data_IF_123410863033
#
_entry.id   IF_123410863033
#
_cell.length_a   1.000
_cell.length_b   1.000
_cell.length_c   1.000
_cell.angle_alpha   90.00
_cell.angle_beta   90.00
_cell.angle_gamma   90.00
#
_symmetry.space_group_name_H-M   'P 1'
#
loop_
_entity.id
_entity.type
_entity.pdbx_description
1 polymer ?
#
# COMPACT_ATOMS: atom_id res chain seq x y z
N UNK A 1 54.34 0.48 -31.86
CA UNK A 1 53.17 -0.38 -31.09
C UNK A 1 52.24 -0.28 -32.67
N UNK A 2 51.97 -2.10 -32.65
CA UNK A 2 51.62 -2.40 -33.83
C UNK A 2 49.54 -2.04 -33.93
N UNK A 3 49.52 -1.90 -35.42
CA UNK A 3 47.37 -1.64 -35.51
C UNK A 3 47.15 -2.51 -34.05
N UNK A 4 47.34 -3.21 -34.05
CA UNK A 4 46.91 -4.68 -33.81
C UNK A 4 46.78 -4.68 -32.04
N UNK A 5 47.58 -4.09 -31.06
CA UNK A 5 47.78 -3.69 -30.08
C UNK A 5 47.24 -2.49 -29.35
N UNK A 6 47.10 -1.17 -30.80
CA UNK A 6 45.94 -0.07 -30.46
C UNK A 6 44.43 -0.31 -30.37
N UNK A 7 44.04 -1.94 -31.49
CA UNK A 7 43.11 -2.36 -31.23
C UNK A 7 42.55 -2.93 -29.99
N UNK A 8 43.84 -3.88 -29.44
CA UNK A 8 42.54 -4.52 -28.42
C UNK A 8 43.16 -3.19 -27.15
N UNK A 9 44.10 -2.50 -26.90
CA UNK A 9 43.75 -1.25 -25.76
C UNK A 9 42.41 -0.56 -26.25
N UNK A 10 42.20 -0.18 -27.23
CA UNK A 10 40.71 0.17 -27.33
C UNK A 10 39.74 -1.10 -26.91
N UNK A 11 39.51 -1.92 -27.06
CA UNK A 11 38.47 -2.66 -26.93
C UNK A 11 38.42 -2.77 -25.02
N UNK A 12 39.60 -3.44 -24.87
CA UNK A 12 39.54 -3.21 -22.91
C UNK A 12 39.11 -2.27 -22.49
N UNK A 13 39.86 -0.70 -22.76
CA UNK A 13 38.84 0.28 -22.53
C UNK A 13 37.31 0.90 -22.71
N UNK A 14 37.19 0.10 -24.26
CA UNK A 14 35.46 -0.01 -24.02
C UNK A 14 35.05 -0.82 -23.19
N UNK A 15 35.51 -2.15 -22.77
CA UNK A 15 35.25 -3.42 -21.96
C UNK A 15 34.56 -2.50 -20.61
N UNK A 16 36.35 -1.94 -20.11
CA UNK A 16 35.92 -0.92 -19.16
C UNK A 16 34.40 -0.10 -19.02
N UNK A 17 34.85 0.83 -19.79
CA UNK A 17 33.75 1.94 -20.14
C UNK A 17 32.01 1.24 -19.59
N UNK A 18 31.97 0.04 -20.70
CA UNK A 18 30.49 -0.31 -20.38
C UNK A 18 30.77 -0.65 -18.62
N UNK A 19 31.45 -1.66 -18.33
CA UNK A 19 31.72 -2.22 -17.03
C UNK A 19 31.40 -1.04 -16.01
N UNK A 20 31.72 0.21 -16.28
CA UNK A 20 31.69 0.95 -15.19
C UNK A 20 30.28 2.12 -15.04
N UNK A 21 29.70 2.07 -16.41
CA UNK A 21 28.25 2.62 -16.57
C UNK A 21 27.63 1.36 -16.02
N UNK A 22 27.26 0.18 -16.04
CA UNK A 22 26.85 -0.75 -15.82
C UNK A 22 26.58 -0.85 -13.68
N UNK A 23 27.58 -0.84 -13.41
CA UNK A 23 27.97 -0.75 -12.05
C UNK A 23 27.41 0.92 -11.49
N UNK A 24 27.27 1.82 -12.20
CA UNK A 24 26.95 3.12 -12.11
C UNK A 24 25.12 3.05 -12.16
N UNK A 25 24.50 2.98 -13.12
CA UNK A 25 23.02 2.16 -13.39
C UNK A 25 22.48 1.28 -12.29
N UNK A 26 23.44 0.51 -11.43
CA UNK A 26 22.67 -0.34 -10.82
C UNK A 26 22.72 0.66 -9.41
N UNK A 27 23.85 1.30 -8.78
CA UNK A 27 23.82 2.32 -7.91
C UNK A 27 22.42 3.34 -7.82
N UNK A 28 22.23 3.74 -9.52
CA UNK A 28 21.47 4.75 -9.30
C UNK A 28 20.03 4.24 -9.30
N UNK A 29 19.79 3.04 -10.00
CA UNK A 29 18.68 2.16 -9.13
C UNK A 29 18.17 2.13 -7.86
N UNK A 30 19.48 1.85 -7.00
CA UNK A 30 19.33 1.06 -5.79
C UNK A 30 18.34 2.90 -5.39
N UNK A 31 19.31 3.78 -5.25
CA UNK A 31 19.33 5.29 -4.94
C UNK A 31 17.72 5.87 -4.79
N UNK A 32 16.98 5.22 -6.48
CA UNK A 32 16.08 5.62 -6.74
C UNK A 32 14.60 5.18 -6.10
N UNK A 33 15.06 3.28 -5.93
CA UNK A 33 14.52 2.48 -5.46
C UNK A 33 14.45 3.06 -4.06
N UNK A 34 15.53 3.27 -3.20
CA UNK A 34 15.46 3.96 -1.81
C UNK A 34 14.28 5.13 -1.91
N UNK A 35 14.88 6.08 -2.58
CA UNK A 35 13.89 7.10 -2.74
C UNK A 35 12.50 7.44 -2.94
N UNK A 36 12.06 6.39 -3.41
CA UNK A 36 10.46 5.85 -4.24
C UNK A 36 9.64 5.28 -2.87
N UNK A 37 10.59 4.13 -2.05
CA UNK A 37 10.23 3.55 -1.05
C UNK A 37 9.99 4.68 0.02
N UNK A 38 10.53 5.36 0.13
CA UNK A 38 10.39 6.88 1.57
C UNK A 38 8.91 7.36 1.55
N UNK A 39 9.54 7.33 0.27
CA UNK A 39 8.31 8.75 -0.58
C UNK A 39 7.03 7.73 -0.06
N UNK A 40 6.55 6.70 -0.50
CA UNK A 40 5.56 6.03 -0.37
C UNK A 40 5.33 5.49 1.19
N UNK A 41 6.52 5.53 2.07
CA UNK A 41 6.22 5.27 3.43
C UNK A 41 5.32 5.98 4.27
N UNK A 42 5.98 7.50 3.74
CA UNK A 42 5.68 8.77 3.98
C UNK A 42 4.21 9.27 3.77
N UNK A 43 3.78 8.95 2.39
CA UNK A 43 2.63 9.57 1.74
C UNK A 43 1.48 8.02 3.01
N UNK A 44 2.12 6.85 3.22
CA UNK A 44 0.94 5.99 4.12
C UNK A 44 1.20 6.56 5.12
N UNK A 45 2.12 6.89 5.91
CA UNK A 45 2.21 7.69 7.01
C UNK A 45 1.14 8.69 7.73
N UNK A 46 0.83 9.74 6.36
CA UNK A 46 0.62 10.61 6.43
C UNK A 46 -1.29 10.80 6.15
N UNK A 47 -1.34 9.35 5.54
CA UNK A 47 -2.76 8.78 5.34
C UNK A 47 -3.22 8.74 6.55
N UNK A 48 -2.84 7.42 6.73
CA UNK A 48 -2.89 6.92 8.28
C UNK A 48 -3.21 7.92 9.46
N UNK A 49 -2.28 8.77 9.57
CA UNK A 49 -2.12 10.31 10.34
C UNK A 49 -3.77 10.49 10.13
N UNK A 50 -3.95 11.11 8.79
CA UNK A 50 -5.04 12.01 8.66
C UNK A 50 -6.65 11.53 9.33
N UNK A 51 -6.39 9.58 8.57
CA UNK A 51 -7.26 9.25 9.29
C UNK A 51 -7.62 8.39 11.04
N UNK A 52 -6.49 8.78 11.82
CA UNK A 52 -6.21 8.81 12.65
C UNK A 52 -6.62 10.18 13.98
N UNK A 53 -6.39 10.82 12.89
CA UNK A 53 -6.91 12.40 13.65
C UNK A 53 -8.50 12.60 13.17
N UNK A 54 -9.12 12.10 12.26
CA UNK A 54 -10.47 11.52 12.36
C UNK A 54 -11.20 10.95 12.96
N UNK A 55 -10.43 10.10 13.79
CA UNK A 55 -11.12 8.82 14.67
C UNK A 55 -10.94 9.94 15.78
N UNK A 56 -10.09 10.29 16.61
CA UNK A 56 -10.18 11.49 17.69
C UNK A 56 -11.25 12.27 17.46
N UNK A 57 -11.68 12.90 16.42
CA UNK A 57 -12.97 13.65 16.77
C UNK A 57 -14.40 12.91 17.27
N UNK A 58 -14.51 13.65 18.24
CA UNK A 58 -15.72 12.43 19.48
C UNK A 58 -16.99 12.29 18.54
N UNK A 59 -17.65 12.79 17.27
CA UNK A 59 -18.49 12.30 16.48
C UNK A 59 -18.52 11.72 16.34
N UNK A 60 -16.57 11.86 15.38
CA UNK A 60 -16.62 10.36 14.20
C UNK A 60 -16.52 9.04 15.60
N UNK A 61 -15.93 9.60 16.34
CA UNK A 61 -15.49 8.26 17.19
C UNK A 61 -17.09 7.85 17.82
N UNK A 62 -17.88 8.35 18.35
CA UNK A 62 -19.26 7.64 18.52
C UNK A 62 -19.83 7.42 16.75
N UNK A 63 -19.86 7.72 16.20
CA UNK A 63 -20.53 7.37 14.63
C UNK A 63 -19.61 5.72 14.40
N UNK A 64 -18.11 5.77 14.88
CA UNK A 64 -17.51 4.73 13.98
C UNK A 64 -17.54 3.27 15.59
N UNK A 65 -17.88 3.61 16.73
CA UNK A 65 -18.26 2.36 18.16
C UNK A 65 -19.78 1.68 17.81
N UNK A 66 -21.15 2.67 17.21
CA UNK A 66 -22.19 3.00 16.86
C UNK A 66 -22.50 1.97 15.93
N UNK A 67 -21.59 2.33 14.40
CA UNK A 67 -21.47 1.47 13.53
C UNK A 67 -21.20 0.71 13.83
N UNK A 68 -20.03 -0.17 14.79
CA UNK A 68 -19.10 -1.53 14.98
C UNK A 68 -20.21 -1.92 15.20
N UNK A 69 -21.00 -2.24 16.10
CA UNK A 69 -22.25 -2.71 16.43
C UNK A 69 -22.90 -3.15 15.14
N UNK A 70 -23.78 -2.02 14.73
CA UNK A 70 -24.88 -2.68 13.58
C UNK A 70 -24.40 -0.72 12.53
N UNK A 71 -24.16 -1.63 11.45
CA UNK A 71 -23.98 0.04 10.33
C UNK A 71 -25.25 -0.22 9.86
N UNK A 72 -26.36 -1.09 9.78
CA UNK A 72 -27.80 -0.51 8.99
C UNK A 72 -28.56 0.46 10.28
N UNK A 73 -28.56 0.55 11.83
CA UNK A 73 -28.91 1.07 12.28
C UNK A 73 -28.64 2.73 12.89
N UNK A 74 -27.50 2.87 11.44
CA UNK A 74 -26.94 4.34 11.69
C UNK A 74 -28.32 5.15 10.91
N UNK A 75 -28.03 6.38 11.32
CA UNK A 75 -29.21 7.54 10.74
C UNK A 75 -27.82 7.36 9.04
N UNK A 76 -29.06 7.80 8.11
CA UNK A 76 -28.05 8.59 7.07
C UNK A 76 -26.65 9.12 6.98
N UNK A 77 -26.62 10.44 7.70
CA UNK A 77 -25.48 10.76 7.99
C UNK A 77 -24.30 10.26 8.21
N UNK A 78 -24.27 9.31 9.20
CA UNK A 78 -23.57 8.48 10.19
C UNK A 78 -23.25 7.44 9.02
N UNK A 79 -24.01 6.95 8.09
CA UNK A 79 -23.60 6.27 7.18
C UNK A 79 -22.51 6.40 6.79
N UNK A 80 -23.03 7.85 5.87
CA UNK A 80 -21.86 8.68 5.15
C UNK A 80 -20.96 8.81 5.66
N UNK A 81 -20.87 9.42 6.44
CA UNK A 81 -19.60 8.90 7.33
C UNK A 81 -18.46 7.97 7.53
N UNK A 82 -19.52 6.89 8.10
CA UNK A 82 -18.82 5.70 8.06
C UNK A 82 -18.37 4.92 6.75
N UNK A 83 -19.19 4.70 5.63
CA UNK A 83 -18.91 4.27 4.36
C UNK A 83 -16.98 5.38 3.95
N UNK A 84 -17.41 6.72 3.67
CA UNK A 84 -16.23 7.44 3.94
C UNK A 84 -14.88 6.76 4.77
N UNK A 85 -15.17 6.50 5.90
CA UNK A 85 -13.93 5.68 6.56
C UNK A 85 -13.82 4.56 6.38
N UNK A 86 -14.61 3.62 5.80
CA UNK A 86 -14.41 2.37 5.77
C UNK A 86 -13.77 2.27 4.11
N UNK A 87 -14.30 3.31 3.41
CA UNK A 87 -13.71 3.12 1.87
C UNK A 87 -12.22 3.43 1.94
N UNK A 88 -11.90 4.50 2.61
CA UNK A 88 -10.89 4.94 3.35
C UNK A 88 -9.66 3.65 3.57
N UNK A 89 -9.93 3.09 4.84
CA UNK A 89 -9.25 2.18 5.62
C UNK A 89 -9.03 1.01 4.33
N UNK A 90 -9.59 0.68 3.73
CA UNK A 90 -10.06 -0.34 2.40
C UNK A 90 -8.78 0.08 0.87
N UNK A 91 -8.89 1.47 1.01
CA UNK A 91 -7.84 2.30 0.04
C UNK A 91 -6.50 2.09 0.69
N UNK A 92 -6.24 2.28 1.56
CA UNK A 92 -4.58 2.19 2.67
C UNK A 92 -4.21 0.76 2.72
N UNK A 93 -5.53 -0.09 2.92
CA UNK A 93 -5.00 -1.39 3.05
C UNK A 93 -4.37 -2.82 1.20
N UNK A 94 -5.31 -2.04 0.13
CA UNK A 94 -5.00 -2.45 -0.84
C UNK A 94 -4.10 -1.67 -1.17
N UNK A 95 -3.07 -0.29 -1.13
CA UNK A 95 -2.11 0.21 -1.08
C UNK A 95 -0.90 0.05 -0.60
N UNK A 96 -1.24 -0.24 0.36
CA UNK A 96 -0.13 -1.23 1.33
C UNK A 96 0.11 -2.94 0.80
N UNK A 97 -0.70 -3.77 0.39
CA UNK A 97 -0.64 -4.53 -0.08
C UNK A 97 -0.20 -4.83 -1.11
N UNK A 98 -0.10 -4.08 -2.36
CA UNK A 98 0.22 -3.62 -3.47
C UNK A 98 1.66 -3.76 -3.38
N UNK A 99 2.38 -2.53 -2.72
CA UNK A 99 3.43 -1.77 -2.06
C UNK A 99 4.35 -2.83 -1.39
N UNK A 100 3.75 -4.43 -0.57
CA UNK A 100 4.19 -5.11 -0.09
C UNK A 100 4.96 -6.02 -1.42
N UNK A 101 4.11 -6.28 -2.56
CA UNK A 101 3.96 -7.36 -3.46
C UNK A 101 5.02 -7.18 -4.58
N UNK A 102 5.04 -5.51 -4.92
CA UNK A 102 5.55 -5.42 -6.10
C UNK A 102 6.93 -4.56 -6.01
N UNK A 103 7.27 -4.34 -4.27
CA UNK A 103 8.75 -4.01 -3.86
C UNK A 103 9.67 -5.05 -4.21
N UNK A 104 10.97 -4.32 -5.47
CA UNK A 104 11.73 -5.24 -6.02
C UNK A 104 12.80 -6.06 -5.33
N UNK A 105 13.08 -5.26 -3.59
CA UNK A 105 13.98 -6.00 -2.47
C UNK A 105 12.58 -7.07 -1.68
N UNK A 106 12.66 -8.50 -2.07
CA UNK A 106 12.02 -9.33 -1.12
C UNK A 106 12.30 -9.37 0.44
N UNK A 107 13.28 -8.13 1.07
CA UNK A 107 13.58 -8.74 2.55
C UNK A 107 12.54 -7.71 3.00
N UNK A 108 12.21 -8.06 3.96
CA UNK A 108 10.63 -7.39 4.83
C UNK A 108 9.81 -7.31 4.28
N UNK A 109 9.36 -7.71 2.78
CA UNK A 109 8.00 -7.67 2.29
C UNK A 109 7.34 -8.50 2.99
N UNK A 110 7.22 -9.44 3.47
CA UNK A 110 6.90 -10.77 4.19
C UNK A 110 6.14 -10.04 5.26
N UNK A 111 6.66 -9.09 6.14
CA UNK A 111 6.34 -8.50 7.36
C UNK A 111 5.50 -7.06 7.06
N UNK A 112 5.84 -6.54 6.09
CA UNK A 112 4.65 -5.57 5.69
C UNK A 112 2.89 -6.68 5.22
N UNK A 113 2.92 -7.18 4.57
CA UNK A 113 2.02 -8.20 3.54
C UNK A 113 1.40 -8.45 4.85
N UNK A 114 2.14 -9.34 5.93
CA UNK A 114 1.37 -10.09 7.12
C UNK A 114 1.05 -8.95 8.11
N UNK A 115 1.37 -7.75 8.30
CA UNK A 115 0.82 -6.65 9.56
C UNK A 115 -0.32 -5.71 8.29
N UNK A 116 -0.41 -6.14 6.96
CA UNK A 116 -1.76 -5.30 6.59
C UNK A 116 -2.60 -6.50 6.58
N UNK A 117 -2.62 -7.54 6.42
CA UNK A 117 -3.31 -8.75 6.40
C UNK A 117 -4.03 -8.52 8.06
N UNK A 118 -3.39 -8.49 8.97
CA UNK A 118 -3.58 -8.80 10.14
C UNK A 118 -4.65 -7.48 10.38
N UNK A 119 -4.29 -6.43 10.34
CA UNK A 119 -4.61 -5.25 10.72
C UNK A 119 -6.10 -5.30 9.48
N UNK A 120 -6.23 -5.10 8.76
CA UNK A 120 -7.48 -5.35 7.85
C UNK A 120 -8.57 -6.63 7.84
N UNK A 121 -7.84 -7.80 8.41
CA UNK A 121 -8.83 -8.72 8.74
C UNK A 121 -9.28 -8.51 10.32
N UNK A 122 -8.75 -7.47 11.37
CA UNK A 122 -9.22 -6.86 12.95
C UNK A 122 -10.34 -5.99 12.43
N UNK A 123 -9.95 -5.02 11.71
CA UNK A 123 -10.87 -4.04 10.57
C UNK A 123 -12.22 -4.54 10.38
N UNK A 124 -11.87 -5.65 9.59
CA UNK A 124 -13.55 -6.99 9.16
C UNK A 124 -14.00 -7.83 10.58
N UNK A 125 -13.14 -7.67 11.22
CA UNK A 125 -13.84 -8.65 12.57
C UNK A 125 -14.74 -8.03 13.04
N UNK A 126 -15.62 -6.59 13.19
CA UNK A 126 -16.60 -6.21 13.17
C UNK A 126 -17.66 -6.43 12.65
N UNK A 127 -18.94 -6.91 13.06
CA UNK A 127 -20.31 -7.14 12.46
C UNK A 127 -20.32 -6.26 11.39
N UNK A 128 -20.74 -5.14 12.09
CA UNK A 128 -21.16 -3.59 10.97
C UNK A 128 -19.89 -3.03 9.89
N UNK A 129 -19.07 -3.58 10.34
CA UNK A 129 -17.98 -2.87 9.09
C UNK A 129 -18.48 -4.16 7.64
N UNK A 130 -18.30 -5.28 8.17
CA UNK A 130 -18.83 -6.24 7.41
C UNK A 130 -20.31 -5.92 6.50
N UNK A 131 -21.66 -5.49 7.64
CA UNK A 131 -22.72 -4.72 6.78
C UNK A 131 -22.37 -3.95 5.86
N UNK A 132 -21.14 -2.46 6.23
CA UNK A 132 -21.41 -1.85 5.79
C UNK A 132 -20.54 -2.15 4.18
N UNK A 133 -19.52 -2.71 3.70
CA UNK A 133 -18.63 -3.41 2.99
C UNK A 133 -19.88 -3.99 2.00
N UNK A 134 -20.83 -5.01 2.57
CA UNK A 134 -21.62 -5.26 1.82
C UNK A 134 -22.59 -4.22 1.18
N UNK A 135 -22.83 -3.69 1.61
CA UNK A 135 -23.58 -2.38 1.25
C UNK A 135 -22.85 -1.43 -0.11
N UNK A 136 -21.87 -1.46 0.27
CA UNK A 136 -20.73 -0.81 -1.04
C UNK A 136 -20.33 -1.53 -1.95
N UNK A 137 -20.29 -3.15 -1.79
CA UNK A 137 -19.75 -3.79 -3.14
C UNK A 137 -21.26 -3.89 -3.58
N UNK A 138 -22.59 -3.82 -3.18
CA UNK A 138 -23.56 -4.12 -3.83
C UNK A 138 -23.92 -2.64 -5.04
N UNK A 139 -23.51 -1.49 -4.45
CA UNK A 139 -23.64 -0.34 -4.94
C UNK A 139 -21.66 -0.01 -6.11
N UNK A 140 -21.47 -1.00 -5.97
CA UNK A 140 -20.19 -1.30 -6.85
C UNK A 140 -18.95 -0.29 -6.60
N UNK A 141 -18.93 0.22 -4.94
CA UNK A 141 -18.19 1.39 -4.84
C UNK A 141 -16.99 0.48 -4.17
N UNK A 142 -16.29 0.13 -4.59
CA UNK A 142 -15.15 -0.73 -4.21
C UNK A 142 -15.08 -1.64 -5.16
N UNK A 143 -13.16 -1.00 -5.38
CA UNK A 143 -12.75 -0.55 -6.47
C UNK A 143 -11.81 -1.87 -7.49
N UNK A 144 -11.17 -2.96 -6.33
CA UNK A 144 -10.42 -3.89 -5.99
C UNK A 144 -10.86 -4.71 -4.85
N UNK A 145 -12.16 -5.44 -5.24
CA UNK A 145 -12.37 -7.23 -4.18
C UNK A 145 -11.84 -7.99 -4.58
N UNK A 146 -11.59 -8.57 -5.26
CA UNK A 146 -10.78 -9.73 -5.68
C UNK A 146 -9.11 -10.02 -4.53
N UNK A 147 -8.46 -8.48 -4.84
CA UNK A 147 -7.31 -8.05 -4.23
C UNK A 147 -7.73 -8.17 -2.31
N UNK A 148 -8.84 -7.39 -2.55
CA UNK A 148 -9.12 -7.45 -0.77
C UNK A 148 -9.31 -8.59 0.02
N UNK A 149 -10.44 -9.60 -0.72
CA UNK A 149 -10.35 -11.10 -0.27
C UNK A 149 -9.18 -11.64 -0.38
N UNK A 150 -8.23 -11.49 -1.18
CA UNK A 150 -6.87 -11.91 -1.08
C UNK A 150 -6.28 -11.53 0.61
N UNK A 151 -6.35 -10.58 1.10
CA UNK A 151 -5.95 -9.68 2.32
C UNK A 151 -7.02 -10.26 2.94
N UNK A 152 -8.05 -10.59 3.14
CA UNK A 152 -8.90 -11.50 4.52
C UNK A 152 -9.85 -12.64 3.95
N UNK A 153 -9.11 -13.56 4.38
CA UNK A 153 -9.41 -14.90 4.25
C UNK A 153 -10.71 -15.21 4.44
N UNK A 154 -11.61 -14.39 4.68
CA UNK A 154 -13.29 -14.55 5.02
C UNK A 154 -14.06 -13.66 4.95
N UNK A 155 -13.89 -12.82 3.76
CA UNK A 155 -14.69 -11.76 3.57
C UNK A 155 -15.59 -11.99 2.50
#
# INVERSE_FOLDING_TARGET
>A
MDLLEIGAIAQLLGAIAILVSLIFLVVELRKNLKQNNIANSLLRAVELEKLNYKQMDENMAKVIAKAQSSYKHLENYEKVQFEAFVLQKISIALRGYRFAEESAFKIGTNYLRDRVKINTSEFFSSYGVRECYESLLERKLINDDELLRKIVNNL
#
